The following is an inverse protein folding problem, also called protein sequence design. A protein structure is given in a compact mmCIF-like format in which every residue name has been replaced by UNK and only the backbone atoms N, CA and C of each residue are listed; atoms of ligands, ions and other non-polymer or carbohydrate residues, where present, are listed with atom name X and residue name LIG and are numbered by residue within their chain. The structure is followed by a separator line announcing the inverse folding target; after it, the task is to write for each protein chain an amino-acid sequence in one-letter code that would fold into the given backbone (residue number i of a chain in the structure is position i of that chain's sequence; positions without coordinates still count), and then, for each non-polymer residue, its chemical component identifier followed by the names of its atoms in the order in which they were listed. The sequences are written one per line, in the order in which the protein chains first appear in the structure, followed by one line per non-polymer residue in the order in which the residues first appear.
data_IF_635894773265
#
_entry.id   IF_635894773265
#
_cell.length_a   1.000
_cell.length_b   1.000
_cell.length_c   1.000
_cell.angle_alpha   90.00
_cell.angle_beta   90.00
_cell.angle_gamma   90.00
#
_symmetry.space_group_name_H-M   'P 1'
#
loop_
_entity.id
_entity.type
_entity.pdbx_description
1 polymer ?
#
# COMPACT_ATOMS: atom_id res chain seq x y z
N UNK A 1 3.03 -21.46 30.07
CA UNK A 1 2.07 -21.32 29.37
C UNK A 1 2.59 -20.96 27.52
N UNK A 2 2.52 -21.91 26.76
CA UNK A 2 3.50 -20.98 25.52
C UNK A 2 2.09 -20.44 24.62
N UNK A 3 2.72 -19.02 24.57
CA UNK A 3 1.93 -18.19 24.40
C UNK A 3 1.84 -18.19 22.34
N UNK A 4 0.53 -18.08 22.07
CA UNK A 4 0.47 -18.75 20.77
C UNK A 4 1.37 -17.00 19.92
N UNK A 5 2.12 -17.78 18.96
CA UNK A 5 3.13 -16.40 17.91
C UNK A 5 1.64 -16.83 16.99
N UNK A 6 1.02 -15.71 16.93
CA UNK A 6 0.01 -14.98 15.75
C UNK A 6 1.08 -14.10 14.77
N UNK A 7 1.71 -14.93 13.54
CA UNK A 7 1.86 -14.72 12.55
C UNK A 7 0.84 -13.52 11.62
N UNK A 8 0.93 -12.20 12.27
CA UNK A 8 0.65 -11.24 11.51
C UNK A 8 1.31 -10.95 10.08
N UNK A 9 1.14 -11.14 9.22
CA UNK A 9 1.79 -10.80 7.86
C UNK A 9 0.90 -9.68 7.59
N UNK A 10 1.43 -8.70 7.75
CA UNK A 10 1.24 -6.90 7.71
C UNK A 10 0.52 -6.59 6.30
N UNK A 11 0.96 -7.59 5.27
CA UNK A 11 0.59 -7.17 4.21
C UNK A 11 -0.86 -7.74 3.82
N UNK A 12 -1.25 -8.60 4.79
CA UNK A 12 -2.69 -9.48 4.87
C UNK A 12 -3.67 -9.57 6.10
N UNK A 13 -2.92 -8.81 7.04
CA UNK A 13 -3.93 -9.15 8.15
C UNK A 13 -5.03 -7.81 8.02
N UNK A 14 -6.62 -9.02 8.42
CA UNK A 14 -7.29 -8.17 8.96
C UNK A 14 -7.48 -7.53 10.35
N UNK A 15 -7.13 -6.40 10.56
CA UNK A 15 -7.50 -5.92 12.04
C UNK A 15 -8.95 -4.96 11.45
N UNK A 16 -10.09 -5.30 11.81
CA UNK A 16 -11.60 -4.46 11.49
C UNK A 16 -10.87 -4.04 13.44
N UNK A 17 -10.86 -3.13 13.26
CA UNK A 17 -10.83 -2.13 14.87
C UNK A 17 -11.53 -1.12 14.15
N UNK A 18 -13.03 -0.97 14.48
CA UNK A 18 -14.00 -0.01 14.20
C UNK A 18 -13.79 0.70 15.45
N UNK A 19 -12.93 1.86 14.65
CA UNK A 19 -13.25 3.58 15.10
C UNK A 19 -12.99 4.29 14.21
N UNK A 20 -13.77 5.56 14.25
CA UNK A 20 -14.32 6.67 13.39
C UNK A 20 -13.75 7.78 12.51
N UNK A 21 -13.97 7.77 11.85
CA UNK A 21 -13.32 9.09 11.23
C UNK A 21 -11.55 9.49 11.08
N UNK A 22 -11.31 8.76 9.84
CA UNK A 22 -10.08 9.39 9.18
C UNK A 22 -9.77 8.56 7.94
N UNK A 23 -10.24 9.61 7.06
CA UNK A 23 -10.34 9.85 5.71
C UNK A 23 -8.81 8.86 4.81
N UNK A 24 -8.59 7.58 5.82
CA UNK A 24 -7.21 7.13 5.13
C UNK A 24 -7.08 5.85 5.53
N UNK A 25 -8.00 4.84 5.17
CA UNK A 25 -8.27 3.51 5.77
C UNK A 25 -6.77 2.66 5.39
N UNK A 26 -5.57 2.31 6.38
CA UNK A 26 -4.05 1.95 5.52
C UNK A 26 -4.42 0.22 4.52
N UNK A 27 -5.61 -0.48 5.28
CA UNK A 27 -6.19 -1.29 4.28
C UNK A 27 -6.66 -1.10 2.89
N UNK A 28 -6.94 0.05 2.65
CA UNK A 28 -7.72 0.03 1.17
C UNK A 28 -6.39 0.32 0.28
N UNK A 29 -5.42 0.38 -0.03
CA UNK A 29 -4.24 0.68 -0.40
C UNK A 29 -4.03 -0.94 -0.75
N UNK A 30 -3.84 -1.51 -0.03
CA UNK A 30 -4.02 -3.30 0.02
C UNK A 30 -5.05 -3.77 -0.08
N UNK A 31 -6.59 -3.37 -0.45
CA UNK A 31 -7.17 -4.05 -1.23
C UNK A 31 -7.35 -3.57 -2.67
N UNK A 32 -6.69 -2.85 -2.79
CA UNK A 32 -6.61 -2.21 -4.63
C UNK A 32 -5.72 -3.00 -4.71
N UNK A 33 -4.26 -3.08 -4.02
CA UNK A 33 -3.34 -3.95 -4.99
C UNK A 33 -3.83 -5.23 -5.13
N UNK A 34 -4.82 -6.60 -4.03
CA UNK A 34 -5.38 -7.49 -4.65
C UNK A 34 -6.43 -7.57 -5.38
N UNK A 35 -6.94 -6.05 -6.39
CA UNK A 35 -8.00 -6.58 -7.41
C UNK A 35 -6.95 -7.13 -8.60
N UNK A 36 -7.53 -7.77 -9.57
CA UNK A 36 -6.93 -8.34 -10.94
C UNK A 36 -7.27 -7.25 -11.59
N UNK A 37 -6.41 -6.99 -12.25
CA UNK A 37 -5.98 -6.47 -13.22
C UNK A 37 -5.53 -6.45 -15.13
N UNK A 38 -5.73 -6.20 -15.77
CA UNK A 38 -4.97 -6.69 -17.15
C UNK A 38 -3.63 -6.15 -16.76
N UNK A 39 -2.71 -7.28 -16.67
CA UNK A 39 -1.04 -7.28 -16.74
C UNK A 39 -0.56 -6.18 -17.63
N UNK A 40 -0.76 -5.99 -18.67
CA UNK A 40 -0.64 -5.62 -20.03
C UNK A 40 -0.33 -4.02 -19.52
N UNK A 41 -1.42 -3.49 -19.13
CA UNK A 41 -1.94 -2.10 -18.63
C UNK A 41 -0.99 -1.43 -17.29
N UNK A 42 -1.00 -1.96 -16.31
CA UNK A 42 -0.24 -1.83 -15.46
C UNK A 42 1.22 -1.80 -15.93
N UNK A 43 2.16 -2.81 -16.46
CA UNK A 43 3.26 -2.66 -17.06
C UNK A 43 3.28 -1.95 -17.98
N UNK A 44 2.26 -1.48 -19.15
CA UNK A 44 2.97 -0.66 -20.12
C UNK A 44 2.96 1.19 -19.34
N UNK A 45 2.28 1.34 -18.37
CA UNK A 45 2.23 2.49 -17.65
C UNK A 45 3.59 2.90 -17.11
N UNK A 46 4.50 1.65 -16.48
CA UNK A 46 5.79 1.63 -15.67
C UNK A 46 6.70 1.49 -16.80
N UNK A 47 6.74 1.06 -17.93
CA UNK A 47 7.81 1.03 -19.18
C UNK A 47 7.62 2.14 -19.47
N UNK A 48 6.48 2.80 -19.64
CA UNK A 48 6.60 4.27 -20.80
C UNK A 48 6.52 5.07 -19.84
N UNK A 49 6.89 4.88 -18.20
CA UNK A 49 7.34 6.34 -16.91
C UNK A 49 5.89 7.44 -17.04
N UNK A 50 5.32 7.03 -17.65
CA UNK A 50 3.52 7.17 -17.67
C UNK A 50 3.48 8.09 -16.25
N UNK A 51 3.20 9.53 -16.66
CA UNK A 51 2.97 10.67 -15.05
C UNK A 51 1.53 10.07 -14.78
N UNK A 52 1.67 9.71 -13.45
CA UNK A 52 0.61 9.39 -12.77
C UNK A 52 -0.40 10.49 -11.37
N UNK A 53 -1.31 10.63 -12.33
CA UNK A 53 -2.04 11.74 -11.56
C UNK A 53 -3.68 11.40 -11.17
N UNK A 54 -3.81 10.74 -10.06
CA UNK A 54 -5.09 10.10 -9.57
C UNK A 54 -5.47 10.67 -8.22
N UNK A 55 -7.00 10.25 -7.70
CA UNK A 55 -7.42 10.12 -6.27
C UNK A 55 -7.39 9.59 -5.77
N UNK A 56 -6.29 9.11 -4.99
CA UNK A 56 -6.03 7.27 -4.03
C UNK A 56 -7.54 7.70 -3.10
N UNK A 57 -8.08 8.17 -2.83
CA UNK A 57 -8.64 8.66 -1.81
C UNK A 57 -10.61 8.21 -2.18
N UNK A 58 -10.81 8.84 -3.45
CA UNK A 58 -12.18 8.44 -3.85
C UNK A 58 -11.97 7.32 -4.47
N UNK A 59 -10.88 6.42 -5.51
CA UNK A 59 -10.26 5.45 -5.56
C UNK A 59 -10.72 4.19 -4.52
N UNK A 60 -10.03 4.59 -3.21
CA UNK A 60 -10.58 3.90 -1.82
C UNK A 60 -11.92 3.86 -1.75
N UNK A 61 -12.69 5.12 -1.57
CA UNK A 61 -13.73 4.65 -1.20
C UNK A 61 -14.76 3.98 -2.36
N UNK A 62 -14.47 4.17 -3.22
CA UNK A 62 -15.33 3.12 -4.47
C UNK A 62 -15.45 1.69 -4.37
N UNK A 63 -13.99 1.47 -4.23
CA UNK A 63 -13.75 -0.04 -4.14
C UNK A 63 -14.51 0.16 -2.02
N UNK A 64 -14.60 0.47 -1.19
CA UNK A 64 -15.08 0.18 0.11
C UNK A 64 -16.71 -0.11 -0.13
N UNK A 65 -17.39 0.82 -0.94
CA UNK A 65 -18.74 0.94 -0.94
C UNK A 65 -18.94 -0.39 -2.01
N UNK A 66 -18.23 -1.21 -2.84
CA UNK A 66 -18.50 -2.53 -3.57
C UNK A 66 -19.11 -1.54 -4.65
N UNK A 67 -18.90 -0.24 -5.32
CA UNK A 67 -18.85 -0.16 -6.19
C UNK A 67 -18.34 0.10 -7.29
N UNK A 68 -18.39 -0.86 -8.86
CA UNK A 68 -17.71 -1.12 -9.79
C UNK A 68 -17.62 -0.40 -10.23
N UNK A 69 -17.42 1.18 -9.94
CA UNK A 69 -17.04 2.27 -10.68
C UNK A 69 -15.60 2.90 -10.50
N UNK A 70 -14.80 1.88 -10.63
CA UNK A 70 -13.67 2.36 -10.70
C UNK A 70 -13.08 1.83 -12.05
N UNK A 71 -12.71 2.46 -13.12
CA UNK A 71 -11.95 2.34 -14.40
C UNK A 71 -11.22 1.41 -14.46
N UNK A 72 -11.13 1.04 -15.25
CA UNK A 72 -9.57 -0.09 -15.10
C UNK A 72 -8.21 0.28 -15.29
N UNK A 73 -8.55 2.05 -16.00
CA UNK A 73 -7.43 2.80 -16.38
C UNK A 73 -6.88 3.25 -15.10
N UNK A 74 -8.03 3.95 -14.09
CA UNK A 74 -7.44 4.31 -12.74
C UNK A 74 -6.58 3.61 -12.03
N UNK A 75 -7.67 2.07 -11.98
CA UNK A 75 -7.19 0.55 -11.22
C UNK A 75 -5.11 0.33 -11.54
N UNK A 76 -5.45 0.49 -12.83
CA UNK A 76 -4.13 0.54 -13.69
C UNK A 76 -2.89 1.69 -12.97
N UNK A 77 -3.27 2.71 -13.42
CA UNK A 77 -2.51 3.68 -12.43
C UNK A 77 -2.25 3.67 -10.88
N UNK A 78 -2.76 3.36 -10.15
CA UNK A 78 -3.11 3.06 -8.62
C UNK A 78 -2.08 2.04 -8.90
N UNK A 79 -2.35 0.75 -9.40
CA UNK A 79 -1.24 0.00 -8.64
C UNK A 79 0.02 0.11 -9.48
N UNK A 80 0.28 0.84 -10.77
CA UNK A 80 1.56 1.10 -10.95
C UNK A 80 2.62 2.25 -9.79
N UNK A 81 1.67 3.24 -9.26
CA UNK A 81 1.68 4.22 -8.71
C UNK A 81 2.00 3.65 -7.14
N UNK A 82 1.60 2.15 -6.72
CA UNK A 82 1.50 1.57 -5.57
C UNK A 82 2.64 1.14 -5.69
N UNK A 83 3.02 0.07 -7.23
CA UNK A 83 4.31 -0.25 -7.70
C UNK A 83 5.92 0.14 -7.60
N UNK A 84 5.66 1.41 -7.90
CA UNK A 84 6.87 2.86 -8.09
C UNK A 84 6.92 3.27 -6.88
N UNK A 85 6.23 3.61 -5.86
CA UNK A 85 6.22 3.69 -4.32
C UNK A 85 6.83 3.04 -3.40
N UNK A 86 6.78 1.74 -3.58
CA UNK A 86 6.92 0.48 -2.73
C UNK A 86 8.05 -0.16 -3.20
N UNK A 87 8.52 0.01 -4.63
CA UNK A 87 9.97 -0.35 -4.98
C UNK A 87 11.12 0.52 -4.40
N UNK A 88 10.74 1.57 -3.76
CA UNK A 88 11.89 2.18 -3.19
C UNK A 88 11.49 2.44 -1.49
N UNK A 89 10.83 1.36 -0.61
CA UNK A 89 10.44 1.10 0.06
C UNK A 89 11.05 -0.16 0.87
N UNK A 90 12.05 -0.02 2.14
CA UNK A 90 12.87 -1.31 2.56
C UNK A 90 12.38 -1.23 4.32
N UNK A 91 12.39 -2.31 5.08
CA UNK A 91 12.16 -2.49 6.33
C UNK A 91 13.47 -2.56 6.80
N UNK A 92 14.08 -1.59 8.00
CA UNK A 92 14.79 -1.41 8.84
C UNK A 92 15.00 -2.57 10.04
N UNK A 93 16.03 -2.30 10.71
CA UNK A 93 16.40 -3.31 11.86
C UNK A 93 15.25 -3.01 12.62
N UNK A 94 14.73 -2.03 12.58
CA UNK A 94 13.88 -1.60 14.13
C UNK A 94 12.32 -2.04 14.01
N UNK A 95 12.05 -2.62 12.56
CA UNK A 95 10.81 -3.35 11.80
C UNK A 95 10.02 -2.35 11.52
N UNK A 96 10.89 -0.88 11.06
CA UNK A 96 9.91 -0.12 10.31
C UNK A 96 10.27 0.32 8.72
N UNK A 97 9.20 0.53 8.26
CA UNK A 97 9.45 0.70 6.29
C UNK A 97 10.01 2.44 6.33
N UNK A 98 10.98 2.23 5.43
CA UNK A 98 11.78 3.41 5.12
C UNK A 98 11.79 3.37 4.05
N UNK A 99 11.12 4.39 3.61
CA UNK A 99 10.98 5.53 2.03
C UNK A 99 12.35 6.13 1.92
N UNK A 100 12.48 5.38 0.50
CA UNK A 100 13.90 6.14 0.25
C UNK A 100 14.45 7.43 -1.34
N UNK A 101 13.02 7.21 -1.39
CA UNK A 101 12.57 9.17 -2.30
C UNK A 101 12.16 10.51 -1.44
N UNK A 102 12.34 11.07 -1.79
CA UNK A 102 12.11 12.47 -1.03
C UNK A 102 11.19 13.52 -1.85
N UNK A 103 10.69 12.97 -3.42
CA UNK A 103 9.86 13.59 -3.82
C UNK A 103 9.19 12.81 -5.02
N UNK A 104 7.98 13.48 -5.05
CA UNK A 104 6.65 12.46 -6.27
C UNK A 104 7.32 12.80 -7.76
N UNK A 105 8.84 13.02 -7.75
CA UNK A 105 9.12 13.57 -8.94
C UNK A 105 9.62 12.18 -9.64
N UNK A 106 10.76 11.80 -8.03
CA UNK A 106 11.55 10.55 -8.63
C UNK A 106 10.79 9.39 -8.99
N UNK A 107 9.11 9.20 -8.64
CA UNK A 107 8.70 8.17 -9.42
C UNK A 107 7.92 8.11 -9.97
N UNK A 108 7.44 9.59 -10.75
CA UNK A 108 7.01 10.32 -12.12
C UNK A 108 4.72 10.46 -11.34
N UNK A 109 4.40 10.61 -10.74
CA UNK A 109 3.57 10.68 -9.69
C UNK A 109 2.88 12.40 -9.49
N UNK A 110 2.30 12.37 -9.66
CA UNK A 110 1.74 13.79 -8.63
C UNK A 110 1.95 13.92 -7.27
N UNK A 111 1.63 15.31 -6.68
CA UNK A 111 2.59 15.56 -4.91
C UNK A 111 1.50 14.82 -4.14
N UNK A 112 0.21 14.88 -5.22
CA UNK A 112 -1.00 14.08 -3.94
C UNK A 112 -1.03 12.62 -4.23
N UNK A 113 -0.78 11.89 -5.08
CA UNK A 113 -0.53 10.73 -4.72
C UNK A 113 1.10 10.18 -4.05
N UNK A 114 1.71 11.27 -3.96
CA UNK A 114 2.85 10.40 -3.28
C UNK A 114 2.68 10.78 -1.75
N UNK A 115 2.70 11.90 -1.07
CA UNK A 115 1.86 12.36 0.09
C UNK A 115 0.73 11.06 0.80
N UNK A 116 -0.04 10.81 0.15
CA UNK A 116 -0.95 9.58 0.27
C UNK A 116 -0.29 8.84 0.25
N UNK A 117 0.58 8.28 -0.34
CA UNK A 117 1.31 6.61 -0.58
C UNK A 117 2.01 6.60 1.18
N UNK A 118 2.73 7.62 1.30
CA UNK A 118 4.08 8.31 2.43
C UNK A 118 3.10 8.26 3.36
N UNK A 119 1.62 8.82 3.64
CA UNK A 119 1.13 8.66 4.61
C UNK A 119 0.48 7.39 5.49
N UNK A 120 0.32 6.33 4.33
CA UNK A 120 -0.14 5.24 4.22
C UNK A 120 0.70 4.03 5.12
N UNK A 121 1.94 4.71 4.54
CA UNK A 121 3.11 3.89 4.73
C UNK A 121 3.52 4.64 6.34
N UNK A 122 3.29 5.71 6.90
CA UNK A 122 3.96 6.52 8.26
C UNK A 122 2.56 5.47 9.16
N UNK A 123 1.19 5.13 8.94
CA UNK A 123 0.02 4.69 9.01
C UNK A 123 0.49 3.27 9.45
N UNK A 124 1.25 2.45 8.60
CA UNK A 124 1.69 1.53 8.99
C UNK A 124 2.75 1.58 10.44
N UNK A 125 3.92 1.80 9.96
CA UNK A 125 4.96 1.89 11.23
C UNK A 125 3.94 2.36 12.30
N UNK A 126 2.85 3.26 12.48
CA UNK A 126 2.40 3.39 13.88
C UNK A 126 1.64 2.35 14.45
N UNK A 127 1.22 1.44 13.30
CA UNK A 127 0.15 0.07 13.82
C UNK A 127 1.42 -0.80 14.36
N UNK A 128 2.49 -1.14 13.78
CA UNK A 128 3.56 -1.79 14.11
C UNK A 128 4.50 -1.72 15.16
N UNK A 129 4.61 -0.38 15.45
CA UNK A 129 5.09 -0.06 16.76
C UNK A 129 4.01 0.01 17.59
N UNK A 130 2.64 0.36 17.83
CA UNK A 130 2.23 0.27 18.90
C UNK A 130 1.95 -1.26 18.95
N UNK A 131 1.51 -1.91 18.18
CA UNK A 131 1.62 -3.48 18.46
C UNK A 131 2.87 -4.40 19.13
N UNK A 132 3.95 -3.67 18.93
CA UNK A 132 5.01 -4.31 19.75
C UNK A 132 5.09 -3.48 21.05
N UNK A 133 4.61 -2.33 21.40
CA UNK A 133 4.88 -1.54 22.36
C UNK A 133 3.65 -2.26 23.40
N UNK A 134 2.66 -2.90 22.79
CA UNK A 134 1.57 -3.74 23.76
C UNK A 134 1.79 -5.33 24.10
N UNK A 135 3.23 -5.42 23.78
CA UNK A 135 3.93 -6.48 23.96
C UNK A 135 3.59 -7.16 23.27
N UNK A 136 3.04 -6.96 21.79
CA UNK A 136 2.73 -8.95 21.22
C UNK A 136 4.32 -8.80 20.05
N UNK A 137 3.89 -10.12 20.18
CA UNK A 137 5.26 -10.88 18.93
C UNK A 137 4.54 -9.83 17.80
N UNK A 138 5.16 -9.49 16.59
CA UNK A 138 4.59 -8.66 15.11
C UNK A 138 5.96 -9.57 14.32
N UNK A 139 5.57 -10.50 13.63
CA UNK A 139 6.46 -10.53 12.05
C UNK A 139 6.20 -9.44 11.24
N UNK A 140 7.11 -8.84 10.62
CA UNK A 140 6.71 -7.60 9.87
C UNK A 140 7.88 -8.19 8.59
N UNK A 141 6.90 -8.53 7.56
CA UNK A 141 7.41 -8.67 5.84
C UNK A 141 8.41 -7.69 5.41
N UNK A 142 9.51 -8.32 4.55
CA UNK A 142 10.18 -7.08 3.66
C UNK A 142 9.37 -6.95 2.63
N UNK A 143 9.27 -5.98 1.43
CA UNK A 143 9.04 -5.53 0.46
C UNK A 143 9.39 -6.69 -0.40
N UNK A 144 8.84 -7.66 -0.97
CA UNK A 144 9.62 -8.55 -1.24
C UNK A 144 9.36 -8.79 -3.26
N UNK A 145 9.88 -9.10 -4.46
CA UNK A 145 10.12 -9.14 -5.55
C UNK A 145 8.64 -9.54 -5.61
N UNK A 146 8.55 -10.52 -5.32
CA UNK A 146 7.40 -11.39 -5.47
C UNK A 146 6.19 -10.40 -5.26
N UNK A 147 5.64 -9.78 -4.13
CA UNK A 147 4.92 -8.87 -3.45
C UNK A 147 4.81 -7.69 -4.56
N UNK A 148 6.08 -7.13 -5.36
CA UNK A 148 5.72 -6.06 -6.03
C UNK A 148 5.25 -7.00 -7.86
N UNK A 149 5.77 -8.06 -7.58
CA UNK A 149 5.13 -9.00 -9.27
C UNK A 149 3.50 -9.07 -9.43
N UNK A 150 3.38 -9.42 -8.00
CA UNK A 150 1.75 -9.39 -7.56
C UNK A 150 0.77 -8.36 -7.98
N UNK A 151 1.53 -7.30 -8.01
CA UNK A 151 0.47 -5.41 -8.20
C UNK A 151 0.49 -5.81 -10.08
N UNK A 152 1.21 -6.45 -10.65
CA UNK A 152 1.34 -6.39 -11.93
C UNK A 152 0.27 -7.17 -12.71
N UNK A 153 -0.26 -7.85 -11.73
CA UNK A 153 -1.55 -9.16 -12.19
C UNK A 153 -2.63 -8.63 -12.27
#
# INVERSE_FOLDING_TARGET
MKKLITCIFVLSAFIVLSSCDSDSDPTAIQKIAAIKTEPTAVEKIINNNSFIDIDLSQISKQIAMGTRAAKAEDLAKTKAAIYRFYSHVHLNENKQYVCLINSAQEINVSQNVFDTLKKNLDETNSIIEQTIDSGNNIIVSEITTEYLNSLLK
#
